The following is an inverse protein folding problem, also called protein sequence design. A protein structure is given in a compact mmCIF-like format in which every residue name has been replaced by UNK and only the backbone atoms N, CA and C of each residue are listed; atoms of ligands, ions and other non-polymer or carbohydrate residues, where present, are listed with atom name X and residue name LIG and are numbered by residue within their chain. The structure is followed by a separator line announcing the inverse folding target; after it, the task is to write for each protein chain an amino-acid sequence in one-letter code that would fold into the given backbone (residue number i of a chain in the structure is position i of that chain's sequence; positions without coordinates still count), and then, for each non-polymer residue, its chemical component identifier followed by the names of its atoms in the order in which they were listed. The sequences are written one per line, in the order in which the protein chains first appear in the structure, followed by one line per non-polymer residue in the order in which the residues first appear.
data_IF_968594506280
#
_entry.id   IF_968594506280
#
_cell.length_a   1.000
_cell.length_b   1.000
_cell.length_c   1.000
_cell.angle_alpha   90.00
_cell.angle_beta   90.00
_cell.angle_gamma   90.00
#
_symmetry.space_group_name_H-M   'P 1'
#
loop_
_entity.id
_entity.type
_entity.pdbx_description
1 polymer ?
#
# COMPACT_ATOMS: atom_id res chain seq x y z
N UNK A 1 -0.88 -0.36 -13.47
CA UNK A 1 -0.63 -0.05 -12.12
C UNK A 1 0.18 -0.44 -10.80
N UNK A 2 1.31 0.06 -10.58
CA UNK A 2 1.88 -0.76 -9.58
C UNK A 2 1.11 -0.21 -8.31
N UNK A 3 1.22 -0.84 -7.18
CA UNK A 3 0.67 -0.67 -6.11
C UNK A 3 1.74 -1.48 -4.74
N UNK A 4 2.12 -0.35 -4.20
CA UNK A 4 2.96 -0.99 -2.99
C UNK A 4 2.46 -1.30 -1.32
N UNK A 5 1.97 -2.07 -0.63
CA UNK A 5 1.53 -2.02 0.60
C UNK A 5 2.78 -2.76 1.50
N UNK A 6 2.54 -1.44 2.79
CA UNK A 6 3.42 -0.98 3.88
C UNK A 6 2.60 -2.22 4.82
N UNK A 7 3.21 -3.36 5.43
CA UNK A 7 2.46 -3.63 6.78
C UNK A 7 3.18 -3.09 8.02
N UNK A 8 4.02 -2.36 8.15
CA UNK A 8 4.83 -2.05 9.37
C UNK A 8 4.33 -0.85 10.24
N UNK A 9 4.12 -1.34 11.27
CA UNK A 9 3.11 -0.74 12.61
C UNK A 9 3.74 0.93 12.18
N UNK A 10 5.31 1.32 12.08
CA UNK A 10 5.52 2.52 12.00
C UNK A 10 5.27 3.57 11.13
N UNK A 11 4.04 4.83 10.91
CA UNK A 11 4.40 5.62 10.06
C UNK A 11 5.67 5.89 8.87
N UNK A 12 5.78 5.98 8.00
CA UNK A 12 6.97 6.56 6.96
C UNK A 12 8.13 5.32 6.93
N UNK A 13 8.11 4.42 7.31
CA UNK A 13 9.01 3.25 7.88
C UNK A 13 10.09 3.31 6.75
N UNK A 14 11.31 2.68 7.28
CA UNK A 14 12.10 2.33 6.49
C UNK A 14 11.61 0.80 5.48
N UNK A 15 10.71 0.02 5.79
CA UNK A 15 10.31 -0.97 5.17
C UNK A 15 9.33 0.17 3.50
N UNK A 16 8.66 1.11 4.07
CA UNK A 16 7.96 1.79 3.18
C UNK A 16 9.11 2.29 2.24
N UNK A 17 10.40 3.21 2.31
CA UNK A 17 11.07 3.33 1.44
C UNK A 17 11.80 2.51 0.94
N UNK A 18 12.07 1.49 1.32
CA UNK A 18 12.30 0.11 0.55
C UNK A 18 11.57 -0.62 -0.58
N UNK A 19 10.40 -0.25 -0.28
CA UNK A 19 9.06 -1.25 -1.02
C UNK A 19 8.77 0.09 -2.05
N UNK A 20 8.98 1.09 -1.69
CA UNK A 20 8.57 2.35 -3.04
C UNK A 20 10.24 2.48 -3.91
N UNK A 21 11.18 2.11 -3.43
CA UNK A 21 12.80 1.88 -4.47
C UNK A 21 12.52 0.79 -4.97
N UNK A 22 12.14 -0.37 -3.88
CA UNK A 22 11.85 -1.77 -5.04
C UNK A 22 10.48 -1.58 -6.62
N UNK A 23 9.72 -0.98 -6.20
CA UNK A 23 8.48 -0.75 -7.03
C UNK A 23 9.18 -0.06 -8.40
N UNK A 24 9.79 0.98 -8.12
CA UNK A 24 10.33 2.22 -9.12
C UNK A 24 11.57 1.29 -9.91
N UNK A 25 12.60 0.07 -8.95
CA UNK A 25 13.48 -0.48 -9.64
C UNK A 25 12.70 -1.64 -10.51
N UNK A 26 11.88 -1.95 -10.69
CA UNK A 26 11.22 -3.42 -11.20
C UNK A 26 10.92 -2.56 -12.39
N UNK A 27 9.75 -1.77 -11.98
CA UNK A 27 9.05 -0.98 -13.01
C UNK A 27 9.72 0.44 -14.02
N UNK A 28 10.47 0.46 -13.73
CA UNK A 28 10.97 1.88 -13.94
C UNK A 28 10.13 3.49 -13.92
N UNK A 29 9.08 3.20 -13.34
CA UNK A 29 8.64 4.31 -12.64
C UNK A 29 7.81 4.10 -11.46
N UNK A 30 7.93 5.19 -10.38
CA UNK A 30 7.27 5.42 -9.15
C UNK A 30 5.69 4.92 -8.79
N UNK A 31 5.61 3.77 -7.58
CA UNK A 31 4.50 3.26 -7.64
C UNK A 31 3.08 4.38 -7.63
N UNK A 32 1.83 3.99 -8.25
CA UNK A 32 1.01 4.44 -8.50
C UNK A 32 0.32 4.80 -7.54
N UNK A 33 0.01 4.07 -6.68
CA UNK A 33 -0.39 4.05 -5.26
C UNK A 33 0.33 3.37 -4.16
N UNK A 34 0.72 3.78 -2.99
CA UNK A 34 1.26 3.57 -1.71
C UNK A 34 0.17 3.21 -0.94
N UNK A 35 -0.15 2.22 -0.41
CA UNK A 35 -0.92 1.82 0.97
C UNK A 35 -0.12 1.92 2.37
N UNK A 36 0.30 2.58 3.12
CA UNK A 36 0.61 2.06 4.61
C UNK A 36 -0.72 2.17 5.51
N UNK A 37 -0.69 0.67 6.08
CA UNK A 37 -2.09 -0.21 6.39
C UNK A 37 -1.71 0.69 7.61
N UNK A 38 -0.90 0.98 8.42
CA UNK A 38 -0.96 1.96 9.64
C UNK A 38 -2.18 3.13 9.46
N UNK A 39 -2.05 3.72 8.49
CA UNK A 39 -3.00 5.02 8.08
C UNK A 39 -4.48 4.47 7.99
N UNK A 40 -4.90 3.23 8.12
CA UNK A 40 -5.84 2.69 8.19
C UNK A 40 -6.03 2.15 9.28
N UNK A 41 -5.24 2.39 9.93
CA UNK A 41 -5.95 2.14 11.73
C UNK A 41 -6.70 1.46 12.61
N UNK A 42 -7.61 1.73 13.37
CA UNK A 42 -8.70 0.59 13.49
C UNK A 42 -9.59 0.31 13.00
N UNK A 43 -9.88 1.17 11.52
CA UNK A 43 -10.84 0.96 10.49
C UNK A 43 -10.59 -1.06 9.94
N UNK A 44 -9.27 -1.32 10.10
CA UNK A 44 -8.82 -2.77 9.66
C UNK A 44 -9.63 -3.92 11.23
N UNK A 45 -10.36 -3.48 12.22
CA UNK A 45 -10.24 -4.47 13.34
C UNK A 45 -11.90 -4.28 13.04
N UNK A 46 -12.68 -3.69 11.85
CA UNK A 46 -14.32 -3.40 11.85
C UNK A 46 -14.10 -4.27 10.77
N UNK A 47 -16.04 -4.42 10.60
CA UNK A 47 -16.26 -4.72 8.90
C UNK A 47 -16.72 -3.39 8.21
N UNK A 48 -16.68 -3.68 7.32
CA UNK A 48 -17.28 -2.28 6.44
C UNK A 48 -17.18 -1.06 6.23
N UNK A 49 -15.63 -0.82 6.84
CA UNK A 49 -14.82 0.03 6.75
C UNK A 49 -14.70 0.80 5.39
N UNK A 50 -14.73 2.01 4.89
CA UNK A 50 -14.80 2.29 3.41
C UNK A 50 -13.76 2.44 3.08
N UNK A 51 -12.68 2.90 3.79
CA UNK A 51 -11.38 3.53 3.61
C UNK A 51 -10.54 2.01 3.30
N UNK A 52 -10.56 0.85 4.10
CA UNK A 52 -10.39 -0.22 3.84
C UNK A 52 -10.92 -0.99 2.77
N UNK A 53 -12.12 -0.46 2.48
CA UNK A 53 -12.75 -0.98 1.21
C UNK A 53 -12.22 -0.19 -0.06
N UNK A 54 -11.79 0.48 -0.09
CA UNK A 54 -11.08 1.15 -1.62
C UNK A 54 -9.78 0.87 -1.39
N UNK A 55 -9.07 0.81 -0.31
CA UNK A 55 -7.58 0.23 -0.50
C UNK A 55 -7.69 -1.11 -0.84
N UNK A 56 -8.55 -2.22 -0.39
CA UNK A 56 -8.77 -3.42 -1.32
C UNK A 56 -9.43 -3.24 -2.47
N UNK A 57 -9.94 -2.18 -2.99
CA UNK A 57 -9.95 -2.57 -4.83
C UNK A 57 -9.41 -1.64 -5.49
N UNK A 58 -8.24 -0.91 -4.66
CA UNK A 58 -6.61 -0.70 -4.99
C UNK A 58 -6.03 -1.50 -5.77
N UNK A 59 -6.06 -2.45 -4.38
CA UNK A 59 -5.22 -3.71 -4.50
C UNK A 59 -5.26 -4.70 -5.23
N UNK A 60 -6.82 -5.48 -5.74
CA UNK A 60 -7.31 -5.88 -6.68
C UNK A 60 -7.21 -5.36 -8.17
N UNK A 61 -7.34 -4.08 -8.42
CA UNK A 61 -6.97 -3.64 -9.81
C UNK A 61 -5.19 -3.50 -9.96
N UNK A 62 -4.41 -3.89 -8.96
CA UNK A 62 -2.59 -3.63 -9.35
C UNK A 62 -2.71 -4.78 -10.53
N UNK A 63 -1.48 -4.51 -11.61
CA UNK A 63 -1.02 -5.29 -12.54
C UNK A 63 0.40 -6.16 -11.68
N UNK A 64 0.39 -5.12 -10.58
CA UNK A 64 1.76 -5.38 -10.05
C UNK A 64 1.62 -5.12 -8.62
N UNK A 65 1.97 -6.00 -7.62
CA UNK A 65 1.70 -5.61 -6.00
C UNK A 65 3.29 -5.78 -5.50
N UNK A 66 4.02 -5.06 -4.48
CA UNK A 66 4.89 -4.77 -3.86
C UNK A 66 4.31 -4.78 -2.60
#
# INVERSE_FOLDING_TARGET
MTVVVVGNPKPMSRTRAAAELIAGKLTGIPPEHVIDVVDLGAGLLGWGDPKVAEAKAIVKAADSLI
#
